data_IF_895138680388
#
_entry.id   IF_895138680388
#
_cell.length_a   1.000
_cell.length_b   1.000
_cell.length_c   1.000
_cell.angle_alpha   90.00
_cell.angle_beta   90.00
_cell.angle_gamma   90.00
#
_symmetry.space_group_name_H-M   'P 1'
#
loop_
_entity.id
_entity.type
_entity.pdbx_description
1 polymer ?
#
# COMPACT_ATOMS: atom_id res chain seq x y z
N UNK A 1 -1.00 -1.02 13.67
CA UNK A 1 -1.06 -1.02 12.50
C UNK A 1 0.73 -1.09 11.73
N UNK A 2 0.93 -1.43 11.18
CA UNK A 2 2.13 -1.15 10.03
C UNK A 2 1.40 -0.95 8.46
N UNK A 3 1.66 0.16 7.53
CA UNK A 3 1.60 -0.16 6.43
C UNK A 3 3.09 -0.27 5.86
N UNK A 4 2.83 -1.07 4.89
CA UNK A 4 4.55 -1.91 3.97
C UNK A 4 3.86 -1.78 2.49
N UNK A 5 4.54 -1.39 1.80
CA UNK A 5 4.91 -1.43 0.75
C UNK A 5 5.81 -1.95 -0.48
N UNK A 6 5.94 -3.03 -0.92
CA UNK A 6 6.61 -3.54 -1.92
C UNK A 6 7.03 -2.58 -3.35
N UNK A 7 8.26 -2.71 -3.25
CA UNK A 7 8.85 -1.57 -4.51
C UNK A 7 10.08 -2.47 -5.12
N UNK A 8 10.17 -1.98 -6.12
CA UNK A 8 11.70 -2.36 -6.67
C UNK A 8 12.04 -1.44 -7.28
N UNK A 9 13.57 -1.33 -6.61
CA UNK A 9 14.25 -0.69 -7.60
C UNK A 9 15.40 -0.71 -8.91
N UNK A 10 15.05 -2.09 -9.10
CA UNK A 10 15.25 -2.60 -10.55
C UNK A 10 14.50 -2.56 -11.48
N UNK A 11 13.66 -2.44 -11.24
CA UNK A 11 11.77 -2.30 -12.22
C UNK A 11 12.63 -1.56 -13.62
N UNK A 12 12.72 -2.08 -14.41
CA UNK A 12 12.78 -1.51 -15.90
C UNK A 12 11.38 -0.67 -16.50
N UNK A 13 10.66 -1.29 -15.59
CA UNK A 13 9.04 -1.02 -16.53
C UNK A 13 8.92 0.37 -15.97
N UNK A 14 9.03 1.46 -17.10
CA UNK A 14 8.53 2.95 -16.81
C UNK A 14 7.43 3.05 -15.84
N UNK A 15 5.97 2.29 -16.35
CA UNK A 15 5.01 2.95 -15.45
C UNK A 15 4.84 1.83 -14.29
N UNK A 16 5.70 1.01 -13.99
CA UNK A 16 6.12 0.84 -12.40
C UNK A 16 6.59 1.51 -11.46
N UNK A 17 7.36 2.05 -12.36
CA UNK A 17 8.72 3.36 -11.67
C UNK A 17 7.85 4.25 -11.32
N UNK A 18 6.88 4.68 -12.36
CA UNK A 18 5.64 5.85 -11.84
C UNK A 18 4.62 5.50 -10.87
N UNK A 19 4.04 4.20 -10.92
CA UNK A 19 3.02 4.06 -10.17
C UNK A 19 3.53 3.61 -8.48
N UNK A 20 4.95 3.11 -8.51
CA UNK A 20 5.46 3.28 -6.89
C UNK A 20 5.70 4.89 -6.68
N UNK A 21 5.91 5.53 -7.29
CA UNK A 21 6.36 6.54 -6.72
C UNK A 21 5.06 8.27 -6.60
N UNK A 22 3.96 7.55 -7.61
CA UNK A 22 2.94 8.24 -7.44
C UNK A 22 1.62 7.67 -6.16
N UNK A 23 2.24 6.33 -5.90
CA UNK A 23 1.74 5.93 -4.47
C UNK A 23 2.40 6.04 -2.95
N UNK A 24 3.58 6.45 -3.21
CA UNK A 24 4.22 7.49 -2.16
C UNK A 24 3.88 8.62 -1.72
N UNK A 25 3.70 9.30 -2.97
CA UNK A 25 3.06 10.46 -2.78
C UNK A 25 1.46 10.82 -2.60
N UNK A 26 0.87 9.73 -2.97
CA UNK A 26 -0.80 9.52 -2.29
C UNK A 26 -0.42 9.52 -0.71
N UNK A 27 0.39 8.38 -0.29
CA UNK A 27 0.13 8.21 1.29
C UNK A 27 1.70 9.19 2.19
N UNK A 28 1.95 9.83 1.29
CA UNK A 28 2.89 11.08 2.03
C UNK A 28 2.07 12.60 2.43
N UNK A 29 1.46 12.45 0.91
CA UNK A 29 0.12 13.95 0.95
C UNK A 29 -0.85 13.07 2.33
N UNK A 30 -1.30 12.08 2.69
CA UNK A 30 -2.34 12.44 3.70
C UNK A 30 -1.85 11.53 5.06
N UNK A 31 0.07 11.59 4.73
CA UNK A 31 0.99 11.72 6.08
C UNK A 31 0.63 10.42 6.86
N UNK A 32 0.35 9.17 5.54
CA UNK A 32 0.51 7.76 6.04
C UNK A 32 1.93 7.47 6.56
N UNK A 33 2.58 7.36 7.54
CA UNK A 33 3.66 6.69 7.88
C UNK A 33 3.59 4.69 7.40
N UNK A 34 4.62 4.72 6.70
CA UNK A 34 4.95 3.46 5.66
C UNK A 34 6.72 3.10 5.74
N UNK A 35 6.56 2.02 5.88
CA UNK A 35 7.94 1.11 4.97
C UNK A 35 7.97 0.76 4.15
N UNK A 36 8.99 0.46 3.02
CA UNK A 36 9.01 -0.06 1.69
C UNK A 36 9.87 -1.13 2.24
N UNK A 37 9.77 -2.32 1.24
CA UNK A 37 10.49 -3.49 0.88
C UNK A 37 10.91 -3.72 -0.24
N UNK A 38 12.50 -3.33 -0.24
CA UNK A 38 12.85 -3.62 -1.62
C UNK A 38 13.15 -4.95 -2.08
N UNK A 39 12.05 -5.43 -3.04
CA UNK A 39 12.08 -6.90 -3.93
C UNK A 39 13.27 -7.05 -4.68
N UNK A 40 13.78 -6.07 -4.76
CA UNK A 40 15.33 -6.59 -5.82
C UNK A 40 16.37 -6.36 -5.11
N UNK A 41 16.41 -6.21 -3.66
CA UNK A 41 17.53 -6.66 -2.65
C UNK A 41 17.22 -8.20 -2.15
N UNK A 42 18.07 -8.94 -2.37
CA UNK A 42 18.28 -10.57 -1.99
C UNK A 42 18.18 -10.83 -0.49
N UNK A 43 18.49 -9.69 0.09
CA UNK A 43 18.23 -9.67 1.86
C UNK A 43 17.10 -9.74 2.07
N UNK A 44 15.57 -9.26 0.98
CA UNK A 44 14.37 -8.57 1.13
C UNK A 44 13.30 -10.56 0.79
N UNK A 45 14.12 -11.69 0.22
CA UNK A 45 13.87 -12.63 -0.03
C UNK A 45 12.81 -13.13 0.50
N UNK A 46 13.00 -13.69 1.96
CA UNK A 46 11.68 -13.87 2.88
C UNK A 46 10.88 -13.14 2.76
N UNK A 47 11.14 -11.88 3.10
CA UNK A 47 10.02 -10.92 3.34
C UNK A 47 8.97 -10.56 2.18
N UNK A 48 10.03 -10.72 0.76
CA UNK A 48 9.22 -10.87 -0.14
C UNK A 48 7.72 -11.72 -1.11
N UNK A 49 8.73 -12.93 -0.16
CA UNK A 49 8.14 -14.18 -1.02
C UNK A 49 6.73 -14.54 0.18
N UNK A 50 6.76 -14.08 1.22
CA UNK A 50 5.52 -13.83 2.13
C UNK A 50 4.44 -12.40 1.86
N UNK A 51 5.21 -11.80 1.40
CA UNK A 51 3.98 -10.99 1.18
C UNK A 51 3.76 -11.13 -0.70
N UNK A 52 4.34 -11.85 -1.57
CA UNK A 52 4.26 -12.78 -2.74
C UNK A 52 2.86 -13.52 -2.58
N UNK A 53 2.82 -14.54 -1.33
CA UNK A 53 2.00 -14.89 -0.73
C UNK A 53 0.79 -14.77 -0.57
N UNK A 54 0.72 -13.35 -0.14
CA UNK A 54 -0.17 -12.84 0.75
C UNK A 54 -0.98 -11.80 -0.41
N UNK A 55 -0.19 -11.60 -1.05
CA UNK A 55 -1.20 -10.72 -2.77
C UNK A 55 -1.73 -11.71 -3.77
N UNK A 56 -1.07 -12.92 -3.58
CA UNK A 56 -1.18 -13.66 -4.80
C UNK A 56 -0.73 -13.18 -6.22
N UNK A 57 -0.16 -12.17 -5.91
CA UNK A 57 0.74 -11.41 -7.45
C UNK A 57 2.33 -11.21 -7.11
N UNK A 58 2.82 -11.79 -8.29
CA UNK A 58 4.34 -11.45 -8.17
C UNK A 58 4.92 -10.46 -8.63
N UNK A 59 6.15 -9.70 -9.07
CA UNK A 59 6.66 -8.77 -9.88
C UNK A 59 6.02 -7.84 -10.61
N UNK A 60 4.60 -7.43 -9.49
CA UNK A 60 3.73 -6.06 -10.02
C UNK A 60 4.16 -5.41 -8.76
N UNK A 61 4.83 -4.16 -9.04
CA UNK A 61 4.83 -3.24 -8.69
C UNK A 61 4.22 -1.94 -8.37
N UNK A 62 3.65 -0.98 -7.60
CA UNK A 62 3.65 -1.05 -5.79
C UNK A 62 2.49 -2.21 -5.74
N UNK A 63 2.89 -2.91 -4.50
CA UNK A 63 1.84 -3.99 -3.82
C UNK A 63 1.86 -2.76 -2.04
N UNK A 64 0.58 -3.08 -2.31
CA UNK A 64 0.43 -2.45 -0.29
C UNK A 64 -0.24 -2.88 0.32
N UNK A 65 0.07 -3.27 2.01
CA UNK A 65 -0.28 -3.93 2.75
C UNK A 65 -0.03 -3.19 4.12
N UNK A 66 -1.32 -3.95 5.02
CA UNK A 66 -1.30 -3.72 6.43
C UNK A 66 -0.74 -4.64 7.37
N UNK A 67 -0.27 -4.62 8.05
CA UNK A 67 0.36 -5.65 8.63
C UNK A 67 0.35 -5.72 10.34
N UNK A 68 -0.60 -6.16 10.68
CA UNK A 68 -1.43 -6.17 12.41
C UNK A 68 0.06 -6.38 13.72
N UNK A 69 0.29 -5.93 14.39
CA UNK A 69 1.17 -6.19 15.18
C UNK A 69 2.61 -6.08 14.71
N UNK A 70 3.32 -5.79 13.24
CA UNK A 70 3.90 -5.86 12.99
C UNK A 70 4.74 -7.19 12.63
N UNK A 71 3.93 -8.19 12.55
CA UNK A 71 3.87 -9.29 11.96
C UNK A 71 3.41 -9.61 10.04
N UNK A 72 4.74 -9.69 9.88
CA UNK A 72 4.56 -9.73 8.32
C UNK A 72 3.65 -11.25 8.17
N UNK A 73 3.21 -12.10 8.55
CA UNK A 73 2.37 -13.27 8.46
C UNK A 73 0.94 -12.73 8.27
N UNK A 74 0.94 -11.75 9.07
CA UNK A 74 -0.51 -11.47 9.66
C UNK A 74 -0.86 -10.29 8.46
N UNK A 75 0.16 -9.77 7.40
CA UNK A 75 -0.13 -8.99 6.31
C UNK A 75 -1.37 -9.52 5.59
N UNK A 76 -2.00 -8.20 5.27
CA UNK A 76 -3.46 -7.69 4.36
C UNK A 76 -3.27 -6.99 3.01
N UNK A 77 -3.14 -7.76 1.74
CA UNK A 77 -3.10 -6.54 0.82
C UNK A 77 -4.17 -6.20 0.78
N UNK A 78 -3.53 -4.58 0.49
CA UNK A 78 -5.26 -3.52 0.59
C UNK A 78 -4.72 -3.23 -0.78
N UNK A 79 -4.10 -3.13 -2.16
CA UNK A 79 -3.92 -3.33 -3.48
C UNK A 79 -2.91 -2.43 -4.00
N UNK A 80 -2.89 -2.43 -5.17
CA UNK A 80 -2.11 -2.16 -5.91
C UNK A 80 -2.06 -0.60 -6.31
N UNK A 81 -1.15 0.25 -7.25
CA UNK A 81 -1.30 1.71 -6.94
C UNK A 81 -3.32 1.88 -7.79
N UNK A 82 -3.44 1.14 -8.45
CA UNK A 82 -4.95 1.55 -8.75
C UNK A 82 -6.15 1.44 -7.35
N UNK A 83 -6.16 0.19 -6.97
CA UNK A 83 -6.99 0.72 -5.77
C UNK A 83 -6.81 1.75 -4.50
N UNK A 84 -5.17 2.26 -4.48
CA UNK A 84 -4.69 2.74 -3.70
C UNK A 84 -5.18 4.45 -4.44
N UNK A 85 -5.43 4.99 -5.60
CA UNK A 85 -5.85 6.25 -6.41
C UNK A 85 -6.79 5.99 -5.95
N UNK A 86 -7.93 4.70 -6.10
CA UNK A 86 -9.41 5.10 -5.75
C UNK A 86 -10.03 5.82 -4.86
N UNK A 87 -8.94 4.85 -4.00
CA UNK A 87 -9.40 4.92 -2.14
C UNK A 87 -9.11 6.70 -1.97
N UNK A 88 -8.19 6.79 -2.38
CA UNK A 88 -7.37 8.28 -2.25
C UNK A 88 -8.95 9.47 -2.96
N UNK A 89 -9.03 8.98 -4.39
CA UNK A 89 -10.23 9.87 -4.98
C UNK A 89 -11.77 9.77 -4.38
N UNK A 90 -11.43 8.84 -3.47
CA UNK A 90 -13.21 8.76 -2.72
C UNK A 90 -12.70 9.48 -1.28
N UNK A 91 -11.97 10.17 -1.21
CA UNK A 91 -11.87 10.97 -0.02
C UNK A 91 -12.63 12.43 -0.70
N UNK A 92 -12.70 12.92 -1.71
CA UNK A 92 -13.63 13.96 -2.21
C UNK A 92 -15.04 13.99 -1.96
N UNK A 93 -15.14 12.60 -1.90
CA UNK A 93 -16.61 12.35 -2.25
C UNK A 93 -17.47 12.96 -0.38
N UNK A 94 -18.96 13.25 -0.44
CA UNK A 94 -19.27 13.78 0.68
C UNK A 94 -19.48 12.95 1.51
N UNK A 95 -19.21 13.05 3.13
CA UNK A 95 -19.25 11.52 4.04
C UNK A 95 -20.45 10.85 4.17
N UNK A 96 -21.71 11.61 3.81
CA UNK A 96 -22.97 10.89 4.25
C UNK A 96 -22.92 9.85 3.22
N UNK A 97 -22.48 10.10 1.55
CA UNK A 97 -22.41 9.27 0.44
C UNK A 97 -21.76 8.05 0.95
N UNK A 98 -20.65 8.38 1.26
CA UNK A 98 -19.61 6.98 1.66
C UNK A 98 -20.33 6.30 3.24
N UNK A 99 -20.60 7.03 3.95
CA UNK A 99 -21.68 6.18 4.83
C UNK A 99 -22.76 5.67 4.78
N UNK A 100 -23.56 5.91 3.63
CA UNK A 100 -24.50 5.26 3.46
C UNK A 100 -24.61 4.55 2.68
N UNK A 101 -23.11 3.94 1.57
CA UNK A 101 -22.75 2.65 0.40
C UNK A 101 -21.70 2.15 0.92
N UNK A 102 -21.02 2.13 2.16
CA UNK A 102 -19.97 1.50 2.83
C UNK A 102 -18.82 2.14 2.14
N UNK A 103 -18.46 2.98 1.31
CA UNK A 103 -17.57 3.09 0.12
C UNK A 103 -16.48 3.04 1.56
N UNK A 104 -15.20 2.12 1.28
CA UNK A 104 -14.02 2.69 1.98
C UNK A 104 -13.01 4.06 1.20
N UNK A 105 -12.88 4.41 2.12
CA UNK A 105 -11.55 5.34 1.64
C UNK A 105 -9.89 5.03 2.58
N UNK A 106 -9.19 6.12 2.12
CA UNK A 106 -7.88 5.95 2.53
C UNK A 106 -8.04 6.37 4.11
N UNK A 107 -8.55 7.10 4.55
CA UNK A 107 -8.69 7.43 6.22
C UNK A 107 -9.43 6.08 6.81
N UNK A 108 -10.52 5.29 6.17
CA UNK A 108 -10.90 3.84 6.61
C UNK A 108 -10.42 2.82 6.51
N UNK A 109 -9.35 2.97 5.58
CA UNK A 109 -8.47 1.81 5.43
C UNK A 109 -7.45 1.90 5.89
N UNK A 110 -6.87 3.17 6.19
CA UNK A 110 -5.79 3.56 7.13
C UNK A 110 -5.54 3.75 8.65
N UNK A 111 -7.04 3.31 9.11
CA UNK A 111 -7.27 4.25 10.34
C UNK A 111 -6.23 3.89 11.83
N UNK A 112 -5.47 2.67 11.65
CA UNK A 112 -4.69 2.42 12.80
C UNK A 112 -3.46 2.81 12.44
N UNK A 113 -2.79 3.08 10.93
CA UNK A 113 -1.31 3.44 10.48
C UNK A 113 -1.42 4.66 11.22
N UNK A 114 0.46 4.95 12.25
CA UNK A 114 0.86 5.79 12.79
C UNK A 114 0.96 7.29 11.23
N UNK A 115 0.66 8.73 12.16
CA UNK A 115 0.98 9.70 10.86
C UNK A 115 2.13 10.58 11.27
N UNK A 116 2.75 10.58 10.14
CA UNK A 116 3.45 11.66 10.22
C UNK A 116 3.40 13.08 10.83
N UNK A 117 4.26 13.38 11.87
CA UNK A 117 3.92 14.79 12.52
C UNK A 117 4.30 15.95 11.76
#
# INVERSE_FOLDING_TARGET
>A
MECVILISSTVSIAEQKHQIQQTLQILDGNRIMYRTVDCADEGNKDARDVYFERSGIRANYPQVFLVPGGDQYSAKYIGSFAEIQQLNEMSDVPKEILEANNIPTLESVFVGVPRKS
#
